data_IF_039135235722
#
_entry.id   IF_039135235722
#
_cell.length_a   1.000
_cell.length_b   1.000
_cell.length_c   1.000
_cell.angle_alpha   90.00
_cell.angle_beta   90.00
_cell.angle_gamma   90.00
#
_symmetry.space_group_name_H-M   'P 1'
#
loop_
_entity.id
_entity.type
_entity.pdbx_description
1 polymer ?
#
# COMPACT_ATOMS: atom_id res chain seq x y z
N UNK A 1 -2.55 -68.80 12.39
CA UNK A 1 -2.21 -67.30 12.72
C UNK A 1 -1.63 -66.82 11.69
N UNK A 2 -1.30 -66.80 10.59
CA UNK A 2 -0.14 -66.08 9.88
C UNK A 2 -0.81 -65.98 8.20
N UNK A 3 -1.98 -65.53 7.94
CA UNK A 3 -2.55 -65.61 7.10
C UNK A 3 -3.44 -64.49 6.29
N UNK A 4 -3.38 -63.77 7.15
CA UNK A 4 -4.55 -62.47 6.81
C UNK A 4 -3.72 -61.03 6.26
N UNK A 5 -1.94 -60.98 6.06
CA UNK A 5 -1.62 -59.63 5.89
C UNK A 5 -1.09 -59.20 4.61
N UNK A 6 -1.49 -60.57 3.80
CA UNK A 6 -1.19 -60.15 2.12
C UNK A 6 -1.98 -60.22 1.07
N UNK A 7 -3.54 -60.12 1.39
CA UNK A 7 -4.57 -59.66 0.61
C UNK A 7 -5.02 -58.42 0.19
N UNK A 8 -4.34 -57.58 0.94
CA UNK A 8 -4.52 -55.85 0.76
C UNK A 8 -4.29 -55.31 -0.02
N UNK A 9 -3.10 -55.42 -0.06
CA UNK A 9 -2.17 -54.67 -1.16
C UNK A 9 -1.81 -54.44 -2.70
N UNK A 10 -3.21 -55.29 -3.44
CA UNK A 10 -3.24 -55.62 -4.57
C UNK A 10 -4.37 -54.74 -5.28
N UNK A 11 -5.49 -54.21 -4.78
CA UNK A 11 -6.33 -53.63 -5.25
C UNK A 11 -6.57 -52.02 -5.49
N UNK A 12 -5.15 -51.67 -4.57
CA UNK A 12 -5.10 -50.15 -4.51
C UNK A 12 -4.85 -49.68 -5.92
N UNK A 13 -4.34 -50.45 -6.92
CA UNK A 13 -3.13 -49.93 -8.21
C UNK A 13 -4.09 -49.84 -9.31
N UNK A 14 -5.29 -49.90 -9.55
CA UNK A 14 -5.80 -50.61 -10.57
C UNK A 14 -6.97 -49.39 -10.93
N UNK A 15 -7.16 -48.50 -10.12
CA UNK A 15 -8.21 -46.79 -10.35
C UNK A 15 -7.43 -46.19 -11.07
N UNK A 16 -6.20 -45.91 -11.52
CA UNK A 16 -5.57 -45.21 -11.72
C UNK A 16 -5.64 -45.40 -13.22
N UNK A 17 -6.31 -45.87 -14.02
CA UNK A 17 -6.50 -45.97 -15.79
C UNK A 17 -7.77 -46.28 -16.29
N UNK A 18 -8.58 -45.03 -15.61
CA UNK A 18 -9.72 -44.72 -16.93
C UNK A 18 -10.87 -43.76 -16.13
N UNK A 19 -10.48 -42.89 -16.16
CA UNK A 19 -11.92 -41.94 -16.68
C UNK A 19 -11.18 -40.40 -17.99
N UNK A 20 -11.76 -40.39 -18.83
CA UNK A 20 -11.62 -39.10 -19.76
C UNK A 20 -10.60 -38.62 -19.98
N UNK A 21 -10.55 -38.87 -21.44
CA UNK A 21 -10.15 -38.22 -22.98
C UNK A 21 -11.06 -37.29 -22.86
N UNK A 22 -10.47 -36.04 -24.05
CA UNK A 22 -11.32 -35.06 -24.20
C UNK A 22 -10.74 -33.52 -23.76
N UNK A 23 -10.23 -33.01 -23.80
CA UNK A 23 -10.22 -31.01 -23.61
C UNK A 23 -9.04 -30.82 -24.77
N UNK A 24 -9.85 -30.47 -26.14
CA UNK A 24 -8.57 -29.76 -27.13
C UNK A 24 -8.04 -28.58 -26.60
N UNK A 25 -6.84 -28.21 -26.56
CA UNK A 25 -6.12 -27.71 -26.92
C UNK A 25 -6.32 -26.31 -27.20
N UNK A 26 -7.16 -25.29 -26.36
CA UNK A 26 -7.73 -24.17 -26.59
C UNK A 26 -6.37 -23.03 -26.76
N UNK A 27 -5.87 -22.68 -27.79
CA UNK A 27 -4.16 -21.98 -27.77
C UNK A 27 -5.08 -20.51 -27.72
N UNK A 28 -4.30 -20.15 -26.05
CA UNK A 28 -4.67 -19.04 -25.27
C UNK A 28 -3.68 -18.21 -25.86
N UNK A 29 -3.92 -17.39 -26.45
CA UNK A 29 -3.42 -15.72 -26.73
C UNK A 29 -2.57 -15.53 -25.47
N UNK A 30 -1.15 -15.38 -25.24
CA UNK A 30 -0.61 -14.85 -24.66
C UNK A 30 -0.44 -13.17 -24.94
N UNK A 31 -1.62 -12.18 -24.83
CA UNK A 31 -1.15 -11.40 -25.14
C UNK A 31 -0.11 -10.98 -24.11
N UNK A 32 1.00 -10.11 -24.54
CA UNK A 32 1.91 -9.12 -24.30
C UNK A 32 1.00 -8.04 -23.86
N UNK A 33 2.23 -7.19 -22.59
CA UNK A 33 1.35 -5.81 -22.17
C UNK A 33 0.40 -5.27 -23.48
N UNK A 34 -0.73 -5.38 -24.05
CA UNK A 34 -1.35 -4.40 -24.33
C UNK A 34 -1.44 -3.06 -24.05
N UNK A 35 -0.56 -2.19 -24.58
CA UNK A 35 -0.97 -0.31 -24.07
C UNK A 35 -2.15 -0.14 -24.89
N UNK A 36 -3.60 -0.58 -23.74
CA UNK A 36 -4.51 0.24 -24.13
C UNK A 36 -4.46 1.51 -23.85
N UNK A 37 -4.23 2.69 -25.05
CA UNK A 37 -4.37 3.72 -24.73
C UNK A 37 -5.66 4.03 -25.07
N UNK A 38 -6.37 3.56 -23.86
CA UNK A 38 -8.02 4.59 -23.48
C UNK A 38 -7.19 6.31 -22.48
N UNK A 39 -8.31 6.85 -23.21
CA UNK A 39 -7.63 8.17 -23.01
C UNK A 39 -7.28 8.27 -21.40
N UNK A 40 -6.08 8.58 -21.03
CA UNK A 40 -5.66 8.43 -19.73
C UNK A 40 -6.15 9.62 -19.21
N UNK A 41 -6.67 9.47 -18.17
CA UNK A 41 -7.54 10.82 -17.01
C UNK A 41 -6.45 11.85 -16.92
N UNK A 42 -6.60 12.95 -16.85
CA UNK A 42 -5.15 13.95 -16.89
C UNK A 42 -4.60 13.56 -14.83
N UNK A 43 -5.24 13.20 -14.31
CA UNK A 43 -5.01 13.21 -13.16
C UNK A 43 -3.97 11.43 -12.84
N UNK A 44 -4.13 10.82 -13.78
CA UNK A 44 -3.05 9.76 -14.06
C UNK A 44 -1.83 9.83 -15.05
N UNK A 45 -1.79 11.31 -15.35
CA UNK A 45 -0.58 11.82 -16.40
C UNK A 45 0.52 12.10 -15.61
N UNK A 46 1.47 11.45 -14.98
CA UNK A 46 2.47 11.86 -14.32
C UNK A 46 3.54 12.87 -14.54
N UNK A 47 3.16 13.24 -16.22
CA UNK A 47 3.71 14.34 -16.91
C UNK A 47 3.40 15.81 -16.47
N UNK A 48 2.62 15.71 -15.92
CA UNK A 48 1.70 17.29 -15.28
C UNK A 48 2.26 17.10 -13.62
N UNK A 49 2.35 18.43 -13.44
CA UNK A 49 2.34 18.76 -11.67
C UNK A 49 1.54 18.05 -10.96
N UNK A 50 1.85 18.03 -9.74
CA UNK A 50 1.14 17.40 -8.79
C UNK A 50 -0.22 18.11 -8.86
N UNK A 51 -0.28 19.02 -8.73
CA UNK A 51 -1.47 20.30 -8.27
C UNK A 51 -2.22 20.28 -9.67
N UNK A 52 -1.96 20.12 -10.75
CA UNK A 52 -2.84 20.26 -12.04
C UNK A 52 -3.55 18.98 -11.84
N UNK A 53 -2.84 17.76 -11.78
CA UNK A 53 -3.32 16.33 -11.57
C UNK A 53 -4.33 16.52 -10.57
N UNK A 54 -4.01 16.71 -9.45
CA UNK A 54 -4.84 16.87 -8.04
C UNK A 54 -6.21 17.77 -8.05
N UNK A 55 -6.45 18.86 -9.16
CA UNK A 55 -7.32 19.94 -9.33
C UNK A 55 -8.29 18.64 -10.46
N UNK A 56 -7.61 18.45 -11.55
CA UNK A 56 -8.46 17.50 -12.46
C UNK A 56 -9.12 16.56 -11.86
N UNK A 57 -8.33 15.47 -10.68
CA UNK A 57 -9.59 14.77 -9.84
C UNK A 57 -10.32 15.19 -9.43
N UNK A 58 -10.06 16.69 -8.97
CA UNK A 58 -11.44 17.29 -7.88
C UNK A 58 -12.19 17.45 -8.42
N UNK A 59 -11.90 18.22 -9.82
CA UNK A 59 -13.22 18.86 -10.47
C UNK A 59 -13.74 17.38 -11.62
N UNK A 60 -13.22 16.16 -11.53
CA UNK A 60 -13.87 15.22 -12.01
C UNK A 60 -14.63 14.21 -10.70
N UNK A 61 -14.47 14.93 -9.31
CA UNK A 61 -15.28 14.35 -8.77
C UNK A 61 -16.60 15.29 -8.13
N UNK A 62 -17.75 14.29 -7.67
CA UNK A 62 -19.22 14.79 -7.42
C UNK A 62 -19.07 15.43 -5.48
N UNK A 63 -20.27 16.29 -5.42
CA UNK A 63 -19.85 16.91 -4.00
C UNK A 63 -20.05 15.57 -3.07
N UNK A 64 -20.66 14.27 -2.40
CA UNK A 64 -20.36 13.48 -1.96
C UNK A 64 -18.99 12.86 -1.68
N UNK A 65 -18.20 12.87 -3.48
CA UNK A 65 -16.75 12.21 -3.29
C UNK A 65 -16.01 13.26 -2.56
N UNK A 66 -16.33 14.40 -2.73
CA UNK A 66 -15.44 15.99 -2.18
C UNK A 66 -15.50 15.24 -0.68
N UNK A 67 -16.65 15.31 0.24
CA UNK A 67 -16.73 15.47 1.07
C UNK A 67 -16.47 14.05 2.11
N UNK A 68 -16.38 12.99 1.25
CA UNK A 68 -15.71 11.80 1.56
C UNK A 68 -14.28 11.82 1.46
N UNK A 69 -13.50 12.68 0.82
CA UNK A 69 -12.15 12.61 0.93
C UNK A 69 -11.43 13.26 2.32
N UNK A 70 -12.94 14.17 3.24
CA UNK A 70 -12.40 15.31 4.13
C UNK A 70 -12.73 14.07 5.50
N UNK A 71 -12.92 13.01 5.79
CA UNK A 71 -12.93 11.83 6.58
C UNK A 71 -11.53 10.98 6.32
N UNK A 72 -11.27 10.30 7.63
CA UNK A 72 -9.84 9.99 7.71
C UNK A 72 -10.34 8.02 7.74
N UNK A 73 -11.45 7.87 7.52
CA UNK A 73 -11.89 6.27 7.30
C UNK A 73 -11.97 6.05 5.80
N UNK A 74 -11.17 4.74 5.49
CA UNK A 74 -10.77 4.27 4.08
C UNK A 74 -12.00 3.96 3.65
N UNK A 75 -12.81 3.55 4.26
CA UNK A 75 -13.92 3.11 3.38
C UNK A 75 -15.32 3.84 2.71
N UNK A 76 -15.01 4.78 3.30
CA UNK A 76 -16.37 5.96 2.66
C UNK A 76 -15.63 7.03 1.79
N UNK A 77 -14.72 6.71 1.20
CA UNK A 77 -13.62 7.26 0.40
C UNK A 77 -13.44 6.83 -0.73
N UNK A 78 -13.79 5.29 -1.23
CA UNK A 78 -14.50 4.62 -2.30
C UNK A 78 -15.17 5.54 -3.54
N UNK A 79 -14.66 5.81 -4.52
CA UNK A 79 -14.90 6.62 -5.56
C UNK A 79 -15.32 5.66 -6.79
N UNK A 80 -16.20 6.38 -7.56
CA UNK A 80 -16.33 5.81 -9.22
C UNK A 80 -15.45 6.03 -9.88
N UNK A 81 -14.47 7.00 -9.33
CA UNK A 81 -13.24 7.19 -10.63
C UNK A 81 -12.06 6.25 -10.40
N UNK A 82 -12.04 5.38 -10.02
CA UNK A 82 -11.00 4.13 -9.66
C UNK A 82 -10.15 4.30 -9.02
N UNK A 83 -10.23 5.56 -8.51
CA UNK A 83 -8.91 5.97 -7.29
C UNK A 83 -9.31 4.92 -6.03
N UNK A 84 -8.05 4.03 -5.64
CA UNK A 84 -7.93 3.54 -4.36
C UNK A 84 -8.10 4.33 -3.37
N UNK A 85 -9.44 3.89 -2.23
CA UNK A 85 -9.16 4.10 -0.87
C UNK A 85 -7.76 4.06 -0.54
N UNK A 86 -7.45 5.03 0.72
CA UNK A 86 -6.27 4.88 1.40
C UNK A 86 -6.35 5.63 3.07
N UNK A 87 -5.96 5.27 3.40
CA UNK A 87 -5.63 6.25 5.09
C UNK A 87 -5.59 7.21 5.24
N UNK A 88 -5.92 7.97 6.18
CA UNK A 88 -4.88 9.37 6.07
C UNK A 88 -4.43 9.55 7.75
N UNK A 89 -4.55 8.58 8.68
CA UNK A 89 -4.03 8.82 10.09
C UNK A 89 -3.02 7.78 9.93
N UNK A 90 -2.00 8.11 9.81
CA UNK A 90 -0.61 7.61 10.12
C UNK A 90 0.18 8.09 11.26
N UNK A 91 0.70 7.41 12.11
CA UNK A 91 1.99 8.58 13.22
C UNK A 91 3.29 7.82 13.02
N UNK A 92 3.95 9.06 13.14
CA UNK A 92 5.28 8.58 12.56
C UNK A 92 6.37 9.52 13.39
N UNK A 93 5.27 10.20 14.27
CA UNK A 93 6.45 11.10 14.90
C UNK A 93 7.60 10.87 16.13
N UNK A 94 8.08 9.43 16.09
CA UNK A 94 9.53 9.31 16.53
C UNK A 94 10.14 7.24 16.02
N UNK A 95 9.24 7.36 14.89
CA UNK A 95 8.98 5.71 14.00
C UNK A 95 7.55 5.67 14.15
N UNK A 96 7.35 5.08 12.98
CA UNK A 96 6.31 4.34 12.51
C UNK A 96 5.50 3.22 13.37
N UNK A 97 4.32 3.91 13.49
CA UNK A 97 3.89 2.85 14.19
C UNK A 97 2.93 1.76 13.64
N UNK A 98 3.32 0.62 12.91
CA UNK A 98 2.84 -0.29 12.12
C UNK A 98 1.76 -1.13 13.18
N UNK A 99 0.87 -1.46 12.30
CA UNK A 99 -0.38 -2.77 13.00
C UNK A 99 0.03 -3.89 13.42
N UNK A 100 1.29 -4.01 13.13
CA UNK A 100 1.83 -4.92 13.73
C UNK A 100 3.13 -4.92 14.71
N UNK A 101 3.58 -3.46 15.19
CA UNK A 101 4.61 -3.06 15.72
C UNK A 101 6.11 -3.55 15.18
N UNK A 102 6.21 -3.40 13.23
CA UNK A 102 7.56 -3.84 12.92
C UNK A 102 8.17 -2.43 12.42
N UNK A 103 7.84 -1.39 12.84
CA UNK A 103 8.20 0.06 12.78
C UNK A 103 9.21 0.15 13.79
N UNK A 104 10.99 0.08 13.35
CA UNK A 104 11.84 1.14 14.07
C UNK A 104 11.27 1.94 14.95
N UNK A 105 11.26 2.20 16.02
CA UNK A 105 10.92 2.77 17.88
C UNK A 105 12.53 3.86 17.83
N UNK A 106 12.27 5.16 17.22
CA UNK A 106 13.80 6.07 17.93
C UNK A 106 13.09 6.79 19.14
N UNK A 107 14.23 7.39 20.02
CA UNK A 107 14.13 8.30 21.19
C UNK A 107 12.99 9.36 20.44
N UNK A 108 12.37 10.04 21.73
CA UNK A 108 11.16 10.85 21.62
C UNK A 108 11.78 11.89 21.32
N UNK A 109 10.89 12.98 19.87
CA UNK A 109 11.49 14.18 19.57
C UNK A 109 12.32 14.95 20.24
N UNK A 110 11.75 15.09 21.48
CA UNK A 110 12.95 15.71 22.47
C UNK A 110 14.22 15.35 22.79
N UNK A 111 14.46 13.89 22.50
CA UNK A 111 15.84 13.58 22.77
C UNK A 111 17.03 13.81 21.54
N UNK A 112 16.38 14.04 20.14
CA UNK A 112 16.25 14.69 18.78
C UNK A 112 17.02 16.12 19.36
N UNK A 113 16.45 16.70 19.74
CA UNK A 113 16.42 18.29 19.74
C UNK A 113 17.85 18.33 20.44
N UNK A 114 17.81 17.64 21.66
CA UNK A 114 19.00 17.59 22.53
C UNK A 114 20.31 17.16 22.58
N UNK A 115 19.89 16.31 21.06
CA UNK A 115 21.65 16.37 20.63
C UNK A 115 22.03 17.29 19.56
N UNK A 116 21.32 18.59 19.66
CA UNK A 116 21.34 19.66 18.49
C UNK A 116 22.52 19.47 17.52
N UNK A 117 22.09 18.44 16.83
CA UNK A 117 22.39 17.63 15.65
C UNK A 117 21.27 17.29 14.08
N UNK A 118 21.26 18.82 13.63
CA UNK A 118 20.37 18.76 12.19
C UNK A 118 20.22 17.43 11.30
N UNK A 119 21.40 17.44 10.75
CA UNK A 119 22.06 16.60 10.26
C UNK A 119 21.40 14.74 10.84
N UNK A 120 21.99 14.55 12.06
CA UNK A 120 21.18 13.30 12.43
C UNK A 120 19.40 13.10 12.45
N UNK A 121 19.00 14.47 12.79
CA UNK A 121 17.82 14.43 12.61
C UNK A 121 16.73 13.71 11.50
N UNK A 122 17.57 14.84 10.21
CA UNK A 122 17.26 14.61 9.34
C UNK A 122 17.82 12.65 8.30
N UNK A 123 18.89 12.11 8.90
CA UNK A 123 19.09 10.65 8.90
C UNK A 123 17.83 9.80 9.25
N UNK A 124 17.51 10.43 10.49
CA UNK A 124 15.91 9.65 11.08
C UNK A 124 14.78 9.94 10.15
N UNK A 125 14.67 10.55 10.17
CA UNK A 125 13.19 11.08 9.67
C UNK A 125 13.35 10.21 8.04
N UNK A 126 14.49 10.05 7.80
CA UNK A 126 14.79 9.73 6.46
C UNK A 126 14.27 7.97 6.65
N UNK A 127 14.91 7.47 7.20
CA UNK A 127 15.37 5.98 7.61
C UNK A 127 13.04 5.57 7.77
N UNK A 128 13.12 6.30 8.76
CA UNK A 128 11.13 6.29 9.12
C UNK A 128 10.44 6.63 7.36
N UNK A 129 11.11 7.45 6.74
CA UNK A 129 10.45 7.55 4.73
C UNK A 129 10.96 6.41 4.30
N UNK A 130 11.83 5.73 4.65
CA UNK A 130 12.01 4.20 3.87
C UNK A 130 11.14 3.06 4.68
N UNK A 131 10.93 3.11 5.88
CA UNK A 131 10.47 2.17 6.26
C UNK A 131 8.75 2.25 5.89
N UNK A 132 8.01 3.41 6.00
CA UNK A 132 6.78 3.71 5.79
C UNK A 132 6.72 3.37 4.19
N UNK A 133 7.42 3.26 3.54
CA UNK A 133 7.27 3.55 2.04
C UNK A 133 7.35 1.77 1.85
N UNK A 134 8.13 0.96 2.12
CA UNK A 134 8.48 -0.53 2.13
C UNK A 134 6.89 -0.91 3.32
N UNK A 135 6.60 -0.56 4.12
CA UNK A 135 5.25 -1.09 4.51
C UNK A 135 4.12 -0.61 3.96
N UNK A 136 4.03 0.70 3.01
CA UNK A 136 3.17 0.95 2.24
C UNK A 136 3.05 -0.18 1.00
N UNK A 137 4.15 -0.48 -0.07
CA UNK A 137 4.60 -1.21 -1.04
C UNK A 137 4.04 -2.96 -0.61
N UNK A 138 4.36 -3.18 0.56
CA UNK A 138 3.77 -4.56 1.31
C UNK A 138 2.03 -4.66 1.22
N UNK A 139 1.55 -3.41 1.80
CA UNK A 139 -0.15 -3.32 1.96
C UNK A 139 -1.16 -3.24 0.59
N UNK A 140 0.25 -2.57 -0.28
CA UNK A 140 -0.48 -2.77 -1.80
C UNK A 140 -0.37 -3.73 -1.99
N UNK A 141 1.03 -5.10 -2.23
CA UNK A 141 0.84 -6.30 -2.69
C UNK A 141 0.28 -6.88 -1.88
N UNK A 142 -0.51 -6.89 -0.73
CA UNK A 142 -1.43 -7.94 -0.32
C UNK A 142 -2.35 -7.35 -0.63
N UNK A 143 -2.78 -6.13 -1.66
CA UNK A 143 -4.11 -6.21 -2.04
C UNK A 143 -4.90 -4.96 -0.78
N UNK A 144 -4.35 -4.59 0.54
CA UNK A 144 -4.97 -3.38 0.99
C UNK A 144 -4.95 -2.44 0.88
N UNK A 145 -4.55 -1.88 -0.41
CA UNK A 145 -4.40 -0.36 -0.90
C UNK A 145 -3.57 0.31 -0.20
N UNK A 146 -3.44 1.70 -0.60
CA UNK A 146 -2.13 2.49 -0.41
C UNK A 146 -2.72 2.68 1.31
N UNK A 147 -1.51 2.41 1.99
CA UNK A 147 -2.02 2.17 3.48
C UNK A 147 -1.16 3.44 4.82
N UNK A 148 -0.03 3.50 3.93
CA UNK A 148 1.14 4.19 4.35
C UNK A 148 1.86 5.32 4.01
N UNK A 149 1.12 6.57 3.57
CA UNK A 149 1.26 7.34 2.63
C UNK A 149 2.20 8.89 2.93
N UNK A 150 1.31 8.84 4.28
CA UNK A 150 2.44 10.09 4.81
C UNK A 150 2.39 9.78 6.81
N UNK A 151 2.55 10.97 7.07
CA UNK A 151 3.70 10.83 8.30
C UNK A 151 2.59 11.52 9.87
N UNK A 152 2.20 12.69 9.30
CA UNK A 152 1.23 13.48 9.92
C UNK A 152 0.31 13.54 9.67
N UNK A 153 -1.07 12.69 10.39
CA UNK A 153 -2.64 12.96 9.70
C UNK A 153 -2.71 14.22 9.03
N UNK A 154 -3.79 14.36 8.89
CA UNK A 154 -4.29 16.04 8.59
C UNK A 154 -3.56 16.94 9.39
N UNK A 155 -3.30 17.28 10.33
CA UNK A 155 -3.19 18.15 11.06
C UNK A 155 -2.26 19.20 10.54
N UNK A 156 -2.18 20.36 10.00
CA UNK A 156 -1.26 20.78 9.36
C UNK A 156 -0.39 21.72 9.98
N UNK A 157 -0.70 21.98 11.57
CA UNK A 157 -0.06 22.41 12.78
C UNK A 157 1.30 21.48 13.09
N UNK A 158 1.41 20.14 13.06
CA UNK A 158 2.74 19.58 13.48
C UNK A 158 4.01 19.87 12.39
N UNK A 159 3.24 20.17 10.59
CA UNK A 159 4.58 20.23 9.81
C UNK A 159 5.27 21.48 10.25
N UNK A 160 4.58 22.71 10.94
CA UNK A 160 5.11 24.02 10.67
C UNK A 160 6.28 23.96 11.94
N UNK A 161 5.69 22.81 13.28
CA UNK A 161 7.08 23.27 13.88
C UNK A 161 8.19 22.32 13.51
N UNK A 162 8.19 21.37 12.83
CA UNK A 162 9.25 20.35 12.67
C UNK A 162 10.24 21.71 11.60
N UNK A 163 9.46 21.87 10.76
CA UNK A 163 10.72 23.12 10.15
C UNK A 163 11.15 24.01 10.95
N UNK A 164 10.55 25.06 11.65
CA UNK A 164 11.19 25.81 12.76
C UNK A 164 11.72 25.73 13.49
N UNK A 165 12.42 24.28 13.68
CA UNK A 165 13.22 24.01 14.87
C UNK A 165 14.82 23.42 14.21
N UNK A 166 14.34 23.37 13.04
CA UNK A 166 15.20 22.92 11.97
C UNK A 166 16.22 24.16 11.07
N UNK A 167 15.31 25.14 10.75
CA UNK A 167 15.70 26.13 10.00
C UNK A 167 15.75 27.62 10.79
N UNK A 168 15.86 27.59 12.26
CA UNK A 168 16.09 28.55 12.88
C UNK A 168 17.52 28.18 13.56
N UNK A 169 18.75 27.88 12.99
CA UNK A 169 19.54 27.91 13.27
C UNK A 169 20.88 28.05 11.76
#
# INVERSE_FOLDING_TARGET
>A
MADTALALLSVALACCAALVAGQGANSSSTAGPGANSAATHAWLDTSLPPDERAAALVAAMTGPEKLAQLESSPAKRAMRLGISSFYYQRECLHGMVADNGEGTMYPQPMAWAATFNPALTQQVASQIGDEMRGMNNAAVAAGRGPQYTHCFGPHPAIVRLACLLVACS
#
